data_IF_573590519778
#
_entry.id   IF_573590519778
#
_cell.length_a   1.000
_cell.length_b   1.000
_cell.length_c   1.000
_cell.angle_alpha   90.00
_cell.angle_beta   90.00
_cell.angle_gamma   90.00
#
_symmetry.space_group_name_H-M   'P 1'
#
loop_
_entity.id
_entity.type
_entity.pdbx_description
1 polymer ?
#
# COMPACT_ATOMS: atom_id res chain seq x y z
N UNK A 1 5.55 -2.28 -34.32
CA UNK A 1 5.52 -2.01 -32.86
C UNK A 1 5.98 -2.92 -31.95
N UNK A 2 6.92 -2.75 -31.23
CA UNK A 2 7.56 -3.74 -30.35
C UNK A 2 6.45 -3.55 -29.24
N UNK A 3 6.04 -5.04 -29.44
CA UNK A 3 4.95 -5.14 -27.87
C UNK A 3 6.41 -5.35 -26.42
N UNK A 4 6.44 -4.23 -25.73
CA UNK A 4 7.77 -4.29 -24.75
C UNK A 4 6.43 -5.38 -23.55
N UNK A 5 7.12 -6.58 -23.57
CA UNK A 5 6.58 -7.68 -22.83
C UNK A 5 7.17 -7.61 -21.36
N UNK A 6 7.00 -7.72 -20.32
CA UNK A 6 7.42 -7.78 -19.00
C UNK A 6 8.56 -8.84 -18.94
N UNK A 7 9.37 -8.82 -18.78
CA UNK A 7 10.62 -9.77 -18.41
C UNK A 7 10.55 -10.24 -17.20
N UNK A 8 10.26 -11.68 -16.47
CA UNK A 8 10.96 -12.34 -15.17
C UNK A 8 11.93 -13.13 -14.88
N UNK A 9 13.04 -12.92 -13.76
CA UNK A 9 14.11 -13.43 -13.60
C UNK A 9 13.98 -13.90 -12.03
N UNK A 10 14.26 -14.80 -11.91
CA UNK A 10 14.33 -14.92 -10.02
C UNK A 10 15.87 -14.87 -9.64
N UNK A 11 16.18 -14.16 -8.88
CA UNK A 11 17.38 -13.08 -8.05
C UNK A 11 17.20 -13.35 -6.81
N UNK A 12 18.65 -13.78 -6.16
CA UNK A 12 18.26 -13.83 -4.63
C UNK A 12 19.75 -12.77 -4.57
N UNK A 13 18.63 -12.13 -3.77
CA UNK A 13 19.39 -10.75 -3.16
C UNK A 13 20.54 -10.72 -1.99
N UNK A 14 21.68 -11.24 -2.11
CA UNK A 14 22.60 -11.57 -1.10
C UNK A 14 23.10 -9.99 -0.72
N UNK A 15 22.74 -8.78 -0.94
CA UNK A 15 22.64 -7.02 -0.32
C UNK A 15 21.86 -7.29 0.27
N UNK A 16 21.16 -8.04 0.34
CA UNK A 16 19.87 -8.10 1.79
C UNK A 16 19.99 -9.33 2.88
N UNK A 17 21.36 -10.29 3.13
CA UNK A 17 21.29 -11.15 3.73
C UNK A 17 20.70 -10.40 5.11
N UNK A 18 19.38 -11.25 5.81
CA UNK A 18 19.52 -11.12 7.50
C UNK A 18 20.67 -11.79 8.34
N UNK A 19 20.98 -10.51 8.96
CA UNK A 19 22.29 -11.40 9.97
C UNK A 19 21.62 -12.12 11.14
N UNK A 20 20.51 -12.18 11.17
CA UNK A 20 19.96 -12.86 12.57
C UNK A 20 19.64 -14.43 11.91
N UNK A 21 19.44 -14.63 10.30
CA UNK A 21 18.93 -16.25 10.01
C UNK A 21 19.71 -16.15 9.09
N UNK A 22 20.57 -15.91 8.58
CA UNK A 22 21.39 -15.93 7.61
C UNK A 22 20.65 -16.21 6.20
N UNK A 23 19.48 -16.38 6.08
CA UNK A 23 18.82 -16.37 4.90
C UNK A 23 18.81 -14.78 4.06
N UNK A 24 18.88 -15.06 2.96
CA UNK A 24 18.59 -14.07 1.83
C UNK A 24 17.31 -14.14 0.73
N UNK A 25 16.90 -13.00 0.79
CA UNK A 25 14.93 -12.75 -0.32
C UNK A 25 15.59 -13.33 -1.58
N UNK A 26 14.78 -14.14 -1.40
CA UNK A 26 14.61 -14.60 -3.37
C UNK A 26 13.30 -13.90 -4.22
N UNK A 27 13.70 -13.05 -4.83
CA UNK A 27 12.67 -12.15 -5.54
C UNK A 27 12.46 -12.75 -7.16
N UNK A 28 11.49 -12.16 -7.45
CA UNK A 28 11.40 -12.10 -8.79
C UNK A 28 11.42 -10.87 -9.32
N UNK A 29 12.54 -10.69 -10.09
CA UNK A 29 12.65 -9.66 -10.98
C UNK A 29 12.16 -9.50 -12.36
N UNK A 30 11.43 -8.15 -11.93
CA UNK A 30 10.07 -7.67 -13.27
C UNK A 30 10.71 -6.38 -13.62
N UNK A 31 11.30 -6.97 -15.22
CA UNK A 31 11.32 -5.58 -15.99
C UNK A 31 10.70 -5.62 -17.36
N UNK A 32 10.40 -4.05 -17.79
CA UNK A 32 9.74 -3.52 -18.65
C UNK A 32 10.14 -1.95 -19.13
N UNK A 33 9.77 -1.80 -20.14
CA UNK A 33 10.60 -0.08 -20.54
C UNK A 33 12.03 -0.16 -19.55
N UNK A 34 13.06 -1.44 -19.85
CA UNK A 34 14.15 -0.73 -19.26
C UNK A 34 14.28 -0.13 -17.67
N UNK A 35 13.16 -0.50 -17.20
CA UNK A 35 13.19 -0.22 -15.82
C UNK A 35 12.53 -1.27 -15.29
N UNK A 36 13.34 -1.74 -13.58
CA UNK A 36 13.28 -2.79 -13.07
C UNK A 36 12.51 -3.21 -11.59
N UNK A 37 11.88 -4.15 -11.20
CA UNK A 37 11.30 -3.77 -9.61
C UNK A 37 11.77 -5.29 -9.22
N UNK A 38 11.26 -5.63 -7.74
CA UNK A 38 11.44 -6.97 -6.89
C UNK A 38 10.63 -7.46 -6.38
N UNK A 39 10.25 -8.27 -6.48
CA UNK A 39 9.12 -8.63 -5.55
C UNK A 39 9.47 -10.22 -4.77
N UNK A 40 9.60 -9.61 -3.56
CA UNK A 40 10.00 -11.07 -2.97
C UNK A 40 9.45 -12.06 -2.68
N UNK A 41 9.70 -13.37 -2.85
CA UNK A 41 8.54 -14.66 -2.68
C UNK A 41 9.04 -15.60 -1.89
N UNK A 42 10.34 -15.46 -1.18
CA UNK A 42 10.30 -16.51 0.13
C UNK A 42 12.29 -15.97 0.53
N UNK A 43 12.73 -16.57 1.37
CA UNK A 43 13.85 -16.49 2.19
C UNK A 43 14.68 -17.45 2.63
N UNK A 44 15.95 -17.89 1.45
CA UNK A 44 16.26 -19.23 1.70
C UNK A 44 18.02 -18.96 2.23
N UNK A 45 18.78 -19.85 2.67
CA UNK A 45 20.11 -19.38 2.85
C UNK A 45 20.82 -19.51 1.88
N UNK A 46 21.84 -18.88 1.08
CA UNK A 46 22.37 -18.62 -0.06
C UNK A 46 23.20 -20.19 -0.08
N UNK A 47 23.78 -20.78 0.63
CA UNK A 47 24.22 -22.28 0.18
C UNK A 47 23.19 -23.07 0.00
N UNK A 48 21.38 -23.26 0.15
CA UNK A 48 20.70 -23.96 -0.52
C UNK A 48 19.72 -23.14 -1.81
N UNK A 49 20.58 -22.22 -2.25
CA UNK A 49 19.58 -21.39 -3.92
C UNK A 49 21.12 -21.86 -4.86
N UNK A 50 19.94 -22.47 -5.89
CA UNK A 50 20.41 -23.18 -7.20
C UNK A 50 20.64 -21.68 -8.01
N UNK A 51 21.27 -20.82 -8.66
CA UNK A 51 21.45 -19.37 -9.39
C UNK A 51 21.09 -20.03 -11.07
N UNK A 52 21.95 -21.30 -11.42
CA UNK A 52 21.65 -21.96 -12.50
C UNK A 52 20.31 -22.13 -12.85
N UNK A 53 20.00 -22.77 -12.14
CA UNK A 53 18.56 -23.93 -12.13
C UNK A 53 17.39 -22.72 -11.80
N UNK A 54 17.77 -21.50 -11.01
CA UNK A 54 16.49 -21.01 -10.65
C UNK A 54 15.46 -21.86 -9.01
N UNK A 55 16.38 -22.33 -8.67
CA UNK A 55 15.59 -23.48 -7.65
C UNK A 55 16.03 -23.35 -6.54
N UNK A 56 15.31 -23.58 -5.44
CA UNK A 56 15.62 -24.49 -3.76
C UNK A 56 16.54 -25.53 -4.28
N UNK A 57 17.75 -25.43 -3.86
CA UNK A 57 18.83 -26.88 -3.99
C UNK A 57 18.19 -28.53 -2.66
N UNK A 58 18.55 -30.00 -3.52
CA UNK A 58 17.38 -30.59 -2.59
C UNK A 58 17.91 -30.72 -1.46
N UNK A 59 18.75 -30.30 -0.98
CA UNK A 59 19.69 -30.40 0.25
C UNK A 59 18.80 -29.54 1.60
N UNK A 60 18.06 -28.63 0.83
CA UNK A 60 16.97 -27.94 2.29
C UNK A 60 16.02 -28.87 2.47
N UNK A 61 15.94 -29.07 3.89
CA UNK A 61 14.60 -29.63 4.55
C UNK A 61 13.45 -29.49 4.04
N UNK A 62 13.16 -28.01 3.60
CA UNK A 62 11.80 -28.03 3.17
C UNK A 62 11.42 -28.21 1.63
N UNK A 63 12.71 -28.31 0.93
CA UNK A 63 13.03 -28.05 -0.82
C UNK A 63 11.42 -28.60 -1.26
N UNK A 64 10.89 -29.09 -1.47
CA UNK A 64 9.13 -29.86 -1.67
C UNK A 64 8.37 -28.54 -1.91
N UNK A 65 8.23 -28.22 -0.64
CA UNK A 65 7.21 -26.98 -0.25
C UNK A 65 7.83 -26.03 -0.52
N UNK A 66 9.15 -25.59 -0.04
CA UNK A 66 9.69 -23.97 -0.98
C UNK A 66 9.58 -24.12 -2.42
N UNK A 67 9.78 -25.21 -2.69
CA UNK A 67 9.64 -25.07 -4.67
C UNK A 67 8.18 -25.20 -5.23
N UNK A 68 7.50 -25.88 -4.60
CA UNK A 68 6.29 -25.66 -5.18
C UNK A 68 5.42 -24.46 -4.66
N UNK A 69 6.13 -23.84 -3.27
CA UNK A 69 5.18 -22.44 -3.23
C UNK A 69 5.85 -20.76 -4.24
N UNK A 70 7.76 -21.59 -4.36
CA UNK A 70 7.75 -20.61 -5.75
C UNK A 70 7.42 -20.41 -6.83
N UNK A 71 7.04 -21.68 -7.49
CA UNK A 71 6.16 -22.46 -8.84
C UNK A 71 4.69 -21.50 -8.40
N UNK A 72 4.22 -21.74 -7.56
CA UNK A 72 3.12 -21.40 -7.50
C UNK A 72 2.66 -20.06 -7.56
N UNK A 73 3.39 -18.98 -6.73
CA UNK A 73 3.87 -17.39 -6.60
C UNK A 73 4.35 -16.77 -7.88
N UNK A 74 4.84 -17.14 -8.34
CA UNK A 74 5.78 -16.99 -9.77
C UNK A 74 4.85 -16.75 -10.88
N UNK A 75 3.90 -17.90 -10.69
CA UNK A 75 2.84 -18.39 -11.99
C UNK A 75 1.69 -17.41 -11.60
N UNK A 76 1.26 -17.00 -9.90
CA UNK A 76 0.44 -16.04 -9.48
C UNK A 76 0.40 -14.71 -10.67
N UNK A 77 1.70 -14.53 -10.26
CA UNK A 77 2.37 -13.02 -10.52
C UNK A 77 2.17 -12.51 -11.74
N UNK A 78 2.74 -13.73 -13.22
CA UNK A 78 3.33 -13.31 -13.99
C UNK A 78 1.42 -13.17 -15.07
N UNK A 79 0.67 -14.41 -14.39
CA UNK A 79 -0.34 -14.16 -14.95
C UNK A 79 -1.17 -12.81 -14.80
N UNK A 80 -1.18 -12.05 -12.96
CA UNK A 80 -1.98 -10.62 -13.11
C UNK A 80 -0.93 -10.07 -14.23
N UNK A 81 0.43 -9.84 -14.37
CA UNK A 81 1.03 -9.11 -15.34
C UNK A 81 0.29 -9.30 -16.58
N UNK A 82 0.39 -10.63 -17.26
CA UNK A 82 -0.26 -10.72 -18.16
C UNK A 82 -1.33 -10.10 -18.46
N UNK A 83 -2.32 -10.60 -17.72
CA UNK A 83 -3.53 -9.85 -17.51
C UNK A 83 -3.93 -8.46 -17.86
N UNK A 84 -3.37 -7.82 -17.14
CA UNK A 84 -2.75 -6.47 -16.60
C UNK A 84 -2.60 -5.65 -18.52
N UNK A 85 -1.64 -6.38 -19.21
CA UNK A 85 -0.77 -5.95 -20.30
C UNK A 85 -1.93 -6.12 -21.16
N UNK A 86 -2.51 -7.15 -21.32
CA UNK A 86 -3.64 -7.60 -22.23
C UNK A 86 -4.68 -6.30 -22.16
N UNK A 87 -5.12 -6.13 -20.84
CA UNK A 87 -6.51 -5.04 -20.73
C UNK A 87 -6.19 -3.63 -20.16
N UNK A 88 -4.54 -2.99 -20.49
CA UNK A 88 -3.98 -2.05 -20.54
C UNK A 88 -2.53 -1.41 -21.44
N UNK A 89 -2.78 -1.86 -22.59
CA UNK A 89 -1.17 -1.60 -23.48
C UNK A 89 -0.60 -0.44 -23.13
N UNK A 90 -1.14 0.64 -22.23
CA UNK A 90 0.01 1.66 -21.60
C UNK A 90 0.82 1.07 -20.23
N UNK A 91 0.15 -0.03 -19.48
CA UNK A 91 0.56 -0.12 -18.24
C UNK A 91 1.99 -0.16 -18.45
N UNK A 92 2.70 0.83 -17.79
CA UNK A 92 4.35 0.87 -17.23
C UNK A 92 4.46 0.52 -16.15
N UNK A 93 5.95 0.00 -16.06
CA UNK A 93 6.13 -0.67 -14.58
C UNK A 93 5.92 -0.24 -13.22
N UNK A 94 5.14 0.76 -13.21
CA UNK A 94 4.99 1.93 -11.90
C UNK A 94 3.04 1.24 -11.71
N UNK A 95 2.68 1.12 -12.87
CA UNK A 95 0.77 0.51 -12.52
C UNK A 95 1.59 -1.14 -12.39
N UNK A 96 2.34 -2.04 -13.19
CA UNK A 96 2.51 -3.13 -12.83
C UNK A 96 2.94 -3.25 -11.53
N UNK A 97 3.73 -2.57 -10.96
CA UNK A 97 4.15 -2.87 -9.32
C UNK A 97 2.85 -2.51 -8.53
N UNK A 98 2.50 -1.06 -8.57
CA UNK A 98 1.04 -1.40 -7.85
C UNK A 98 0.05 -2.26 -7.76
N UNK A 99 -0.03 -3.05 -9.02
CA UNK A 99 -1.01 -4.02 -8.99
C UNK A 99 -0.55 -4.96 -8.04
N UNK A 100 0.71 -5.72 -8.48
CA UNK A 100 1.42 -6.52 -7.67
C UNK A 100 1.31 -6.43 -6.38
N UNK A 101 1.81 -5.48 -5.81
CA UNK A 101 1.81 -5.10 -4.51
C UNK A 101 0.31 -5.15 -3.38
N UNK A 102 -0.75 -5.34 -4.37
CA UNK A 102 -2.25 -5.40 -3.98
C UNK A 102 -2.53 -4.00 -3.48
N UNK A 103 -0.94 -2.80 -3.66
CA UNK A 103 -1.07 -1.49 -2.85
C UNK A 103 -0.95 -0.48 -3.43
N UNK A 104 -2.45 -0.22 -4.00
CA UNK A 104 -2.80 1.08 -4.47
C UNK A 104 -3.99 0.92 -3.97
N UNK A 105 -4.50 0.27 -3.58
CA UNK A 105 -6.19 0.40 -2.95
C UNK A 105 -6.74 -0.10 -1.34
N UNK A 106 -5.18 0.69 -0.32
CA UNK A 106 -5.99 0.80 0.81
C UNK A 106 -6.92 1.69 0.80
N UNK A 107 -8.18 1.04 1.25
CA UNK A 107 -9.07 2.12 1.44
C UNK A 107 -9.24 2.96 2.81
N UNK A 108 -9.29 4.49 2.57
CA UNK A 108 -9.08 4.84 3.94
C UNK A 108 -10.92 4.55 4.51
N UNK A 109 -12.02 4.44 3.83
CA UNK A 109 -13.27 3.83 4.44
C UNK A 109 -12.98 2.55 5.56
N UNK A 110 -12.77 1.67 4.48
CA UNK A 110 -12.52 0.14 4.92
C UNK A 110 -11.39 0.67 6.55
N UNK A 111 -10.24 0.95 6.08
CA UNK A 111 -9.36 0.89 7.48
C UNK A 111 -9.81 1.82 8.70
N UNK A 112 -10.96 3.09 8.66
CA UNK A 112 -11.04 3.48 9.57
C UNK A 112 -12.52 2.39 10.09
N UNK A 113 -13.62 1.68 9.36
CA UNK A 113 -14.59 0.77 10.13
C UNK A 113 -13.85 -0.07 10.62
N UNK A 114 -12.24 -0.78 10.42
CA UNK A 114 -11.72 -1.60 11.10
C UNK A 114 -11.52 -0.60 12.24
N UNK A 115 -10.32 0.40 12.07
CA UNK A 115 -10.20 1.30 13.45
C UNK A 115 -11.03 1.44 14.51
N UNK A 116 -12.34 2.10 14.19
CA UNK A 116 -13.53 2.23 14.68
C UNK A 116 -14.03 1.34 15.93
N UNK A 117 -13.93 -0.02 14.86
CA UNK A 117 -14.39 -1.52 15.82
C UNK A 117 -13.35 -1.73 17.12
N UNK A 118 -11.94 -1.33 16.40
CA UNK A 118 -11.10 -1.47 17.81
C UNK A 118 -11.25 -0.71 18.50
N UNK A 119 -11.65 0.48 18.73
CA UNK A 119 -12.22 1.90 19.38
C UNK A 119 -13.07 1.25 20.33
N UNK A 120 -14.13 0.80 19.70
CA UNK A 120 -15.49 0.43 20.29
C UNK A 120 -14.90 -0.73 21.28
N UNK A 121 -14.29 -1.42 21.13
CA UNK A 121 -13.75 -3.00 21.84
C UNK A 121 -13.18 -2.72 23.07
N UNK A 122 -12.35 -1.32 22.91
CA UNK A 122 -11.57 -0.56 24.14
C UNK A 122 -11.67 -0.06 24.75
N UNK A 123 -13.54 0.28 24.83
CA UNK A 123 -14.12 1.38 25.57
C UNK A 123 -13.91 2.77 25.28
N UNK A 124 -13.19 3.31 24.37
CA UNK A 124 -13.30 4.57 23.59
C UNK A 124 -14.36 4.96 22.85
N UNK A 125 -15.68 5.14 23.83
CA UNK A 125 -16.59 5.32 23.24
C UNK A 125 -16.96 6.70 22.61
N UNK A 126 -16.19 8.12 22.89
CA UNK A 126 -16.10 9.48 22.74
C UNK A 126 -15.26 9.14 21.24
N UNK A 127 -14.14 8.78 21.60
CA UNK A 127 -13.19 8.85 20.17
C UNK A 127 -14.05 8.13 18.97
N UNK A 128 -14.98 7.13 19.21
CA UNK A 128 -15.43 6.11 18.44
C UNK A 128 -16.60 6.93 18.00
N UNK A 129 -17.47 7.75 18.89
CA UNK A 129 -18.50 8.62 18.16
C UNK A 129 -18.05 9.42 17.20
N UNK A 130 -16.44 10.44 17.22
CA UNK A 130 -16.07 11.56 16.66
C UNK A 130 -15.41 10.78 15.81
N UNK A 131 -15.02 9.71 15.82
CA UNK A 131 -14.48 9.29 13.85
C UNK A 131 -15.94 8.93 13.46
N UNK A 132 -16.33 8.38 14.10
CA UNK A 132 -17.88 7.86 12.98
C UNK A 132 -18.84 9.48 12.55
N UNK A 133 -18.39 10.10 13.25
CA UNK A 133 -19.23 11.89 12.76
C UNK A 133 -18.35 11.95 11.61
N UNK A 134 -16.63 12.11 12.00
CA UNK A 134 -16.08 12.30 10.82
C UNK A 134 -16.05 11.59 9.50
N UNK A 135 -16.24 10.37 9.49
CA UNK A 135 -15.92 9.74 8.26
C UNK A 135 -17.50 9.72 7.72
N UNK A 136 -18.22 9.79 8.04
CA UNK A 136 -20.04 9.94 7.40
C UNK A 136 -19.65 11.35 6.84
N UNK A 137 -19.17 12.30 7.11
CA UNK A 137 -19.27 13.46 6.56
C UNK A 137 -18.33 13.50 5.36
N UNK A 138 -16.97 12.69 5.31
CA UNK A 138 -16.35 12.59 4.56
C UNK A 138 -16.84 11.68 3.28
N UNK A 139 -17.77 10.63 3.47
CA UNK A 139 -18.64 9.75 2.74
C UNK A 139 -19.85 10.98 2.34
N UNK A 140 -20.68 11.53 2.60
CA UNK A 140 -21.44 12.39 2.01
C UNK A 140 -20.33 13.36 1.05
N UNK A 141 -19.39 14.10 1.21
CA UNK A 141 -18.79 14.80 0.40
C UNK A 141 -18.84 13.63 -0.93
N UNK A 142 -17.82 12.54 -0.40
CA UNK A 142 -17.45 11.87 -1.82
C UNK A 142 -18.46 11.23 -3.07
N UNK A 143 -20.05 11.20 -1.88
CA UNK A 143 -21.00 10.47 -2.74
C UNK A 143 -20.59 8.86 -3.09
N UNK A 144 -19.47 8.32 -2.01
CA UNK A 144 -18.78 7.46 -2.53
C UNK A 144 -18.67 6.38 -1.55
N UNK A 145 -18.58 4.66 -1.33
CA UNK A 145 -18.35 4.41 -0.57
C UNK A 145 -16.88 3.26 -0.62
N UNK A 146 -16.27 4.50 -1.30
CA UNK A 146 -14.96 3.75 -1.20
C UNK A 146 -14.19 5.17 -1.42
N UNK A 147 -13.06 5.36 -0.53
CA UNK A 147 -11.78 6.36 -0.58
C UNK A 147 -10.29 5.69 -0.93
N UNK A 148 -9.69 5.13 -2.05
CA UNK A 148 -8.40 5.11 -2.36
C UNK A 148 -7.67 6.01 -1.51
N UNK A 149 -6.59 5.33 -1.30
CA UNK A 149 -5.18 6.03 -0.30
C UNK A 149 -4.71 6.79 -1.73
N UNK A 150 -4.30 6.59 -2.48
CA UNK A 150 -4.21 7.18 -3.84
C UNK A 150 -4.88 8.58 -4.40
N UNK A 151 -6.02 8.50 -4.00
CA UNK A 151 -6.62 9.77 -4.19
C UNK A 151 -6.65 10.83 -3.37
N UNK A 152 -6.12 10.66 -1.99
CA UNK A 152 -5.99 10.89 -0.96
C UNK A 152 -4.69 12.00 -1.37
N UNK A 153 -5.20 13.34 -1.99
CA UNK A 153 -3.78 14.22 -2.63
C UNK A 153 -3.68 15.35 -1.81
N UNK A 154 -2.71 15.84 -1.78
CA UNK A 154 -2.85 17.49 -0.85
C UNK A 154 -3.94 18.49 -1.68
N UNK A 155 -4.43 18.14 -2.89
CA UNK A 155 -5.23 18.78 -3.48
C UNK A 155 -6.87 18.72 -3.01
N UNK A 156 -7.18 17.57 -2.80
CA UNK A 156 -7.98 16.35 -1.84
C UNK A 156 -8.66 17.11 -0.69
N UNK A 157 -7.51 17.28 -0.32
CA UNK A 157 -7.59 17.80 1.26
C UNK A 157 -7.72 19.45 1.41
N UNK A 158 -7.12 19.74 0.78
CA UNK A 158 -7.84 21.58 0.50
C UNK A 158 -9.07 21.80 0.08
N UNK A 159 -9.67 20.71 -0.94
CA UNK A 159 -10.90 20.89 -1.26
C UNK A 159 -11.85 20.76 -0.53
N UNK A 160 -11.38 19.38 0.37
CA UNK A 160 -12.26 19.03 1.49
C UNK A 160 -12.57 19.79 2.29
N UNK A 161 -11.10 20.50 3.05
CA UNK A 161 -11.14 21.76 4.06
C UNK A 161 -12.13 22.54 3.38
N UNK A 162 -11.92 23.32 2.44
CA UNK A 162 -12.55 24.44 1.78
C UNK A 162 -14.30 23.91 2.05
N UNK A 163 -14.74 22.70 1.72
CA UNK A 163 -15.79 22.20 1.72
C UNK A 163 -16.42 21.86 3.12
N UNK A 164 -15.50 21.88 4.04
CA UNK A 164 -16.29 21.93 5.82
C UNK A 164 -16.16 23.25 5.94
N UNK A 165 -15.63 24.28 5.46
CA UNK A 165 -15.58 25.77 6.21
C UNK A 165 -16.94 26.22 5.30
N UNK A 166 -17.00 26.00 3.97
CA UNK A 166 -18.16 27.09 3.06
C UNK A 166 -19.64 26.45 2.80
N UNK A 167 -19.25 24.73 2.77
CA UNK A 167 -20.70 23.82 2.81
C UNK A 167 -21.45 23.52 3.83
N UNK A 168 -20.13 23.14 5.08
CA UNK A 168 -20.59 22.67 5.95
C UNK A 168 -20.94 23.66 7.34
N UNK A 169 -20.41 24.75 7.06
CA UNK A 169 -19.83 25.93 8.18
C UNK A 169 -19.52 25.68 9.41
N UNK A 170 -18.43 24.77 9.13
CA UNK A 170 -17.63 24.96 10.42
C UNK A 170 -16.91 25.72 10.75
N UNK A 171 -16.59 25.92 12.27
CA UNK A 171 -15.65 26.95 12.50
C UNK A 171 -13.86 26.19 12.16
N UNK A 172 -12.71 27.04 12.21
CA UNK A 172 -11.76 26.46 11.54
C UNK A 172 -11.37 25.62 12.53
N UNK A 173 -11.75 25.81 14.13
CA UNK A 173 -11.48 24.46 14.90
C UNK A 173 -11.52 23.21 14.58
N UNK A 174 -13.02 23.15 14.27
CA UNK A 174 -14.27 21.96 14.09
C UNK A 174 -13.22 21.26 12.59
N UNK A 175 -13.19 21.76 11.84
CA UNK A 175 -12.56 21.65 10.17
C UNK A 175 -11.08 21.03 10.61
N UNK A 176 -10.57 21.53 11.47
CA UNK A 176 -8.74 21.13 11.61
C UNK A 176 -9.31 19.68 13.09
N UNK A 177 -10.20 19.33 13.37
CA UNK A 177 -10.22 18.48 14.21
C UNK A 177 -10.21 17.39 13.14
N UNK A 178 -11.78 17.82 12.48
CA UNK A 178 -11.69 16.74 11.58
C UNK A 178 -10.48 16.19 10.30
N UNK A 179 -10.02 17.18 10.00
CA UNK A 179 -8.92 16.93 9.07
C UNK A 179 -7.91 16.38 9.98
N UNK A 180 -7.47 16.44 11.35
CA UNK A 180 -6.89 15.54 12.41
C UNK A 180 -7.40 13.94 12.26
N UNK A 181 -8.27 13.97 12.42
CA UNK A 181 -8.88 12.22 12.51
C UNK A 181 -8.52 11.45 11.36
N UNK A 182 -8.48 12.28 10.32
CA UNK A 182 -8.99 11.77 8.62
C UNK A 182 -6.92 11.71 8.62
N UNK A 183 -6.21 13.08 9.26
CA UNK A 183 -4.90 12.67 8.99
C UNK A 183 -3.79 11.51 10.07
N UNK A 184 -4.79 11.22 10.83
CA UNK A 184 -4.66 10.05 11.68
C UNK A 184 -4.66 8.94 10.99
N UNK A 185 -5.61 7.93 10.45
CA UNK A 185 -5.86 7.21 9.57
C UNK A 185 -5.33 7.38 8.39
N UNK A 186 -4.83 8.13 7.80
CA UNK A 186 -3.83 8.52 6.80
C UNK A 186 -2.79 7.77 7.04
N UNK A 187 -2.03 8.61 7.99
CA UNK A 187 -0.62 8.18 8.63
C UNK A 187 -0.57 6.93 9.50
N UNK A 188 -1.55 6.25 9.81
CA UNK A 188 -1.51 4.58 10.00
C UNK A 188 -1.67 3.65 8.76
N UNK A 189 -2.24 4.29 7.77
CA UNK A 189 -1.79 3.39 7.00
C UNK A 189 -0.84 3.37 6.50
N UNK A 190 0.01 4.78 6.08
CA UNK A 190 1.63 4.43 5.37
C UNK A 190 2.43 4.37 6.60
N UNK A 191 2.06 3.89 7.71
CA UNK A 191 2.96 3.58 8.67
C UNK A 191 2.71 1.84 8.95
N UNK A 192 1.57 1.43 8.93
CA UNK A 192 1.10 0.01 9.09
C UNK A 192 1.55 -0.34 7.75
N UNK A 193 1.39 -0.64 6.85
CA UNK A 193 2.05 -0.65 5.82
C UNK A 193 3.10 -0.36 5.05
N UNK A 194 4.44 0.32 5.74
CA UNK A 194 5.51 0.43 5.25
C UNK A 194 5.53 1.61 3.65
N UNK A 195 4.73 2.20 3.82
CA UNK A 195 4.25 3.26 3.02
C UNK A 195 5.65 3.88 2.82
N UNK A 196 5.84 4.71 1.21
CA UNK A 196 6.35 5.34 0.94
C UNK A 196 5.97 7.37 1.50
N UNK A 197 6.62 7.39 2.62
CA UNK A 197 6.23 8.33 3.32
C UNK A 197 6.31 9.75 2.82
N UNK A 198 7.17 10.14 1.86
CA UNK A 198 7.50 11.14 1.02
C UNK A 198 5.78 11.03 0.35
N UNK A 199 5.28 10.46 -0.23
CA UNK A 199 4.06 10.45 -0.94
C UNK A 199 2.71 10.71 -0.43
N UNK A 200 2.72 10.74 1.49
CA UNK A 200 1.90 11.22 2.38
C UNK A 200 1.77 12.72 2.02
N UNK A 201 0.47 12.71 1.62
CA UNK A 201 0.09 14.23 1.26
C UNK A 201 -0.33 15.53 3.14
N UNK A 202 -0.26 14.61 3.91
CA UNK A 202 -0.77 15.19 5.42
C UNK A 202 0.62 15.58 6.05
N UNK A 203 1.77 14.87 5.46
CA UNK A 203 3.42 15.28 5.95
C UNK A 203 3.66 17.07 5.15
N UNK A 204 2.70 17.34 4.15
CA UNK A 204 3.25 18.94 3.36
C UNK A 204 1.98 19.45 4.03
N UNK A 205 0.62 19.26 4.39
CA UNK A 205 -0.17 20.37 4.62
C UNK A 205 -0.33 20.40 6.06
N UNK A 206 0.11 22.19 6.30
CA UNK A 206 -0.18 23.05 7.61
C UNK A 206 -2.01 23.08 7.70
N UNK A 207 -1.98 21.94 8.94
CA UNK A 207 -3.31 23.00 10.13
C UNK A 207 -3.09 24.17 10.29
N UNK A 208 -4.07 24.86 10.06
CA UNK A 208 -4.44 26.20 11.12
C UNK A 208 -5.46 26.10 12.23
N UNK A 209 -5.29 26.54 13.17
CA UNK A 209 -5.92 27.15 14.38
C UNK A 209 -6.43 28.36 14.79
N UNK A 210 -7.54 28.82 15.13
CA UNK A 210 -7.84 29.93 15.83
C UNK A 210 -7.86 29.84 17.02
N UNK A 211 -6.79 30.98 17.85
CA UNK A 211 -7.33 30.89 19.31
C UNK A 211 -8.82 31.46 20.00
N UNK A 212 -8.99 30.25 20.40
CA UNK A 212 -10.62 30.47 21.63
C UNK A 212 -9.87 31.87 22.83
N UNK A 213 -10.68 32.65 22.83
CA UNK A 213 -10.49 33.61 23.63
C UNK A 213 -11.11 32.82 25.34
#
# INVERSE_FOLDING_TARGET
MKFNVSKFKLVMRLDKLAKSSNKAPICLRITKDRRSFYRTILHVEPEYWDVKNEIVKKQHPNVIELNALLDKRVAEIKKEISLLEITDDSANISVIRNKLDNRTSFDVFEYADKEMDRMYKRGQYATYKKYKSVIMKLKEYLKKDALPIKNVTLEFIKQYENHLMNKKNNNRNTTTVNLKAIAKLVNDIYNNYDLDQSKNPFKKFKMKRELTE
#
